data_IF_936526933028
#
_entry.id   IF_936526933028
#
_cell.length_a   1.000
_cell.length_b   1.000
_cell.length_c   1.000
_cell.angle_alpha   90.00
_cell.angle_beta   90.00
_cell.angle_gamma   90.00
#
_symmetry.space_group_name_H-M   'P 1'
#
loop_
_entity.id
_entity.type
_entity.pdbx_description
1 polymer ?
#
# COMPACT_ATOMS: atom_id res chain seq x y z
N UNK A 1 -0.03 -26.72 36.90
CA UNK A 1 -0.28 -27.44 35.46
C UNK A 1 -1.87 -28.02 35.72
N UNK A 2 -3.01 -27.46 35.13
CA UNK A 2 -2.77 -27.05 33.43
C UNK A 2 -3.91 -25.59 33.18
N UNK A 3 -2.92 -24.75 32.54
CA UNK A 3 -3.76 -23.71 31.85
C UNK A 3 -3.64 -23.85 30.45
N UNK A 4 -3.14 -24.51 29.63
CA UNK A 4 -3.24 -24.64 28.15
C UNK A 4 -4.27 -24.89 27.66
N UNK A 5 -4.83 -26.18 28.10
CA UNK A 5 -6.15 -26.62 27.57
C UNK A 5 -7.44 -25.71 26.96
N UNK A 6 -7.23 -24.50 27.51
CA UNK A 6 -8.98 -24.34 27.68
C UNK A 6 -8.02 -22.83 26.27
N UNK A 7 -6.78 -22.39 25.72
CA UNK A 7 -6.79 -21.92 24.72
C UNK A 7 -6.51 -22.57 23.71
N UNK A 8 -6.56 -23.46 23.20
CA UNK A 8 -6.84 -24.23 22.15
C UNK A 8 -7.90 -24.29 21.27
N UNK A 9 -8.93 -24.87 21.79
CA UNK A 9 -10.36 -24.54 21.36
C UNK A 9 -10.87 -23.38 20.53
N UNK A 10 -10.41 -22.05 21.63
CA UNK A 10 -10.78 -20.93 21.46
C UNK A 10 -10.08 -20.63 19.90
N UNK A 11 -8.73 -20.53 20.08
CA UNK A 11 -7.43 -20.44 19.16
C UNK A 11 -8.09 -20.91 17.43
N UNK A 12 -9.09 -22.29 17.61
CA UNK A 12 -9.20 -22.70 16.56
C UNK A 12 -10.35 -22.37 16.59
N UNK A 13 -11.62 -21.76 16.96
CA UNK A 13 -12.69 -21.08 16.94
C UNK A 13 -12.38 -19.94 16.15
N UNK A 14 -11.51 -19.18 16.75
CA UNK A 14 -11.03 -17.84 16.22
C UNK A 14 -10.60 -18.00 14.56
N UNK A 15 -9.75 -18.99 14.18
CA UNK A 15 -9.26 -19.31 13.15
C UNK A 15 -10.23 -19.16 11.67
N UNK A 16 -11.34 -20.53 12.37
CA UNK A 16 -12.84 -21.03 11.68
C UNK A 16 -13.26 -19.82 11.55
N UNK A 17 -13.81 -18.43 12.18
CA UNK A 17 -14.56 -17.54 12.14
C UNK A 17 -13.58 -16.58 11.08
N UNK A 18 -12.63 -16.79 11.05
CA UNK A 18 -11.26 -15.34 10.17
C UNK A 18 -11.28 -16.44 8.90
N UNK A 19 -11.63 -17.64 8.32
CA UNK A 19 -11.75 -18.53 7.28
C UNK A 19 -13.29 -18.14 6.63
N UNK A 20 -14.20 -17.73 7.80
CA UNK A 20 -15.78 -17.58 7.03
C UNK A 20 -15.64 -16.32 6.80
N UNK A 21 -14.84 -15.17 7.10
CA UNK A 21 -14.78 -13.77 6.82
C UNK A 21 -14.11 -13.09 5.64
N UNK A 22 -12.77 -14.34 4.93
CA UNK A 22 -12.09 -13.79 4.40
C UNK A 22 -12.15 -14.81 3.10
N UNK A 23 -11.39 -14.44 1.76
CA UNK A 23 -11.54 -15.32 0.39
C UNK A 23 -10.72 -16.41 0.94
N UNK A 24 -11.54 -17.53 0.08
CA UNK A 24 -10.81 -18.79 -0.21
C UNK A 24 -9.19 -18.92 0.18
N UNK A 25 -8.46 -18.45 -0.77
CA UNK A 25 -6.89 -18.14 -1.22
C UNK A 25 -6.36 -17.90 0.29
N UNK A 26 -7.23 -17.28 1.40
CA UNK A 26 -6.66 -17.22 1.97
C UNK A 26 -6.49 -17.91 3.79
N UNK A 27 -7.16 -18.51 3.31
CA UNK A 27 -7.71 -20.17 4.17
C UNK A 27 -6.20 -20.74 4.79
N UNK A 28 -5.43 -21.34 3.36
CA UNK A 28 -3.90 -21.72 3.84
C UNK A 28 -3.50 -21.43 4.79
N UNK A 29 -3.03 -19.38 4.49
CA UNK A 29 -2.34 -19.06 5.60
C UNK A 29 -2.97 -18.78 6.89
N UNK A 30 -3.97 -18.60 7.04
CA UNK A 30 -4.75 -18.61 8.21
C UNK A 30 -4.78 -19.71 9.21
N UNK A 31 -5.40 -20.95 8.39
CA UNK A 31 -5.18 -22.56 9.13
C UNK A 31 -3.69 -22.77 9.27
N UNK A 32 -3.50 -22.93 8.67
CA UNK A 32 -1.77 -23.64 8.74
C UNK A 32 -0.21 -22.62 9.79
N UNK A 33 -0.60 -21.49 9.59
CA UNK A 33 0.30 -20.32 10.36
C UNK A 33 -0.46 -20.11 11.67
N UNK A 34 0.72 -20.29 12.90
CA UNK A 34 0.64 -19.85 14.00
C UNK A 34 0.52 -18.24 14.42
N UNK A 35 -0.03 -17.77 15.26
CA UNK A 35 -0.36 -16.66 15.12
C UNK A 35 1.00 -15.21 14.91
N UNK A 36 2.24 -15.73 15.26
CA UNK A 36 3.45 -15.27 15.41
C UNK A 36 3.81 -15.60 13.61
N UNK A 37 3.35 -16.40 12.87
CA UNK A 37 4.03 -16.89 11.58
C UNK A 37 3.03 -16.35 10.82
N UNK A 38 1.70 -16.15 10.67
CA UNK A 38 0.46 -15.46 10.34
C UNK A 38 0.85 -13.67 10.34
N UNK A 39 1.14 -13.19 11.56
CA UNK A 39 1.56 -12.01 11.69
C UNK A 39 2.82 -11.38 11.24
N UNK A 40 3.86 -12.17 10.42
CA UNK A 40 4.79 -11.94 9.70
C UNK A 40 4.45 -12.08 8.27
N UNK A 41 3.58 -13.15 8.23
CA UNK A 41 3.67 -13.17 6.41
C UNK A 41 2.95 -12.16 6.18
N UNK A 42 1.94 -11.58 6.86
CA UNK A 42 0.81 -10.12 7.11
C UNK A 42 2.07 -9.05 6.55
N UNK A 43 2.57 -8.58 7.49
CA UNK A 43 3.68 -8.05 7.13
C UNK A 43 4.83 -8.10 6.04
N UNK A 44 5.37 -8.98 5.84
CA UNK A 44 5.60 -9.24 4.52
C UNK A 44 4.73 -8.82 3.44
N UNK A 45 3.30 -9.43 3.32
CA UNK A 45 2.85 -8.75 1.84
C UNK A 45 2.47 -7.43 2.36
N UNK A 46 2.13 -6.85 3.39
CA UNK A 46 1.93 -5.69 3.22
C UNK A 46 3.60 -4.70 2.53
N UNK A 47 4.57 -5.11 3.23
CA UNK A 47 5.89 -4.45 2.73
C UNK A 47 5.89 -4.75 0.90
N UNK A 48 5.84 -5.72 0.84
CA UNK A 48 5.67 -5.83 -1.03
C UNK A 48 4.51 -5.11 -1.60
N UNK A 49 3.22 -5.11 -1.07
CA UNK A 49 2.30 -3.86 -1.45
C UNK A 49 3.05 -2.58 -1.54
N UNK A 50 3.17 -2.16 -0.57
CA UNK A 50 4.02 -0.92 -0.24
C UNK A 50 5.23 -0.26 -1.70
N UNK A 51 5.75 -1.22 -1.95
CA UNK A 51 6.79 -1.48 -2.65
C UNK A 51 6.05 -1.70 -4.10
N UNK A 52 5.00 -1.96 -4.51
CA UNK A 52 4.18 -1.87 -5.82
C UNK A 52 3.47 -0.71 -6.36
N UNK A 53 2.88 0.02 -4.84
CA UNK A 53 2.41 1.11 -4.71
C UNK A 53 3.28 2.43 -5.01
N UNK A 54 4.50 2.45 -4.42
CA UNK A 54 5.90 3.18 -4.66
C UNK A 54 5.96 3.37 -5.93
N UNK A 55 6.24 1.92 -6.79
CA UNK A 55 6.60 1.92 -8.12
C UNK A 55 5.75 2.51 -8.78
N UNK A 56 4.43 2.45 -8.40
CA UNK A 56 3.19 2.71 -9.63
C UNK A 56 3.07 4.34 -9.58
N UNK A 57 3.51 4.74 -8.44
CA UNK A 57 3.82 6.37 -8.08
C UNK A 57 4.76 7.01 -8.89
N UNK A 58 5.93 5.94 -9.06
CA UNK A 58 6.90 6.96 -9.66
C UNK A 58 6.75 6.61 -11.14
N UNK A 59 5.98 5.68 -11.65
CA UNK A 59 5.74 5.67 -13.19
C UNK A 59 4.32 6.45 -13.92
N UNK A 60 3.76 7.17 -12.98
CA UNK A 60 3.16 8.47 -12.99
C UNK A 60 3.52 9.39 -13.70
N UNK A 61 3.53 9.32 -15.11
CA UNK A 61 3.62 10.88 -15.26
C UNK A 61 2.22 11.29 -16.19
N UNK A 62 2.56 12.71 -16.35
CA UNK A 62 1.55 13.53 -16.98
C UNK A 62 0.72 12.58 -18.02
N UNK A 63 2.11 12.89 -18.90
CA UNK A 63 2.02 12.13 -20.27
C UNK A 63 1.30 10.94 -20.64
N UNK A 64 0.90 9.96 -19.71
CA UNK A 64 0.00 8.54 -19.47
C UNK A 64 -1.27 8.65 -19.20
N UNK A 65 -1.80 10.60 -19.10
CA UNK A 65 -2.78 10.57 -18.79
C UNK A 65 -3.62 12.08 -19.50
N UNK A 66 -4.94 11.79 -19.99
CA UNK A 66 -5.52 12.72 -20.29
C UNK A 66 -5.77 13.85 -20.21
N UNK A 67 -5.56 14.67 -19.13
CA UNK A 67 -5.77 15.92 -18.51
C UNK A 67 -4.72 15.61 -16.82
N UNK A 68 -4.23 16.73 -16.50
CA UNK A 68 -3.92 16.90 -14.91
C UNK A 68 -4.83 16.39 -13.93
N UNK A 69 -6.28 16.47 -13.90
CA UNK A 69 -6.84 15.94 -13.03
C UNK A 69 -7.02 14.67 -13.13
N UNK A 70 -7.12 14.09 -14.28
CA UNK A 70 -7.02 12.40 -13.76
C UNK A 70 -5.29 11.97 -13.19
N UNK A 71 -4.22 12.77 -13.88
CA UNK A 71 -3.45 12.74 -13.26
C UNK A 71 -2.72 12.78 -11.92
N UNK A 72 -3.63 14.13 -11.39
CA UNK A 72 -3.60 14.37 -9.70
C UNK A 72 -4.64 13.38 -8.92
N UNK A 73 -5.19 12.84 -9.65
CA UNK A 73 -6.95 11.83 -9.02
C UNK A 73 -6.28 10.61 -8.89
N UNK A 74 -5.24 10.20 -9.96
CA UNK A 74 -4.69 8.65 -9.62
C UNK A 74 -3.33 8.59 -8.73
N UNK A 75 -2.73 9.84 -8.36
CA UNK A 75 -1.69 9.73 -7.27
C UNK A 75 -2.06 9.72 -6.02
N UNK A 76 -3.52 10.55 -5.69
CA UNK A 76 -4.19 10.86 -4.65
C UNK A 76 -4.32 9.35 -4.70
N UNK A 77 -5.12 8.46 -5.05
CA UNK A 77 -6.00 7.22 -5.26
C UNK A 77 -4.42 6.62 -4.62
N UNK A 78 -3.06 6.32 -5.43
CA UNK A 78 -2.30 5.44 -5.03
C UNK A 78 -1.51 5.97 -3.33
N UNK A 79 -1.63 7.02 -3.24
CA UNK A 79 -1.17 7.72 -2.29
C UNK A 79 -2.01 7.73 -0.85
N UNK A 80 -3.67 8.01 -0.76
CA UNK A 80 -4.71 7.01 0.00
C UNK A 80 -4.13 5.34 0.40
N UNK A 81 -4.35 4.65 -0.99
CA UNK A 81 -4.02 3.26 -0.66
C UNK A 81 -2.91 2.98 0.06
N UNK A 82 -1.91 3.44 0.05
CA UNK A 82 -0.80 3.50 0.82
C UNK A 82 -0.58 4.33 2.60
N UNK A 83 -1.90 4.84 2.58
CA UNK A 83 -2.18 5.61 4.15
C UNK A 83 -3.17 3.96 4.65
N UNK A 84 -3.53 3.59 4.05
CA UNK A 84 -4.44 2.41 4.15
C UNK A 84 -3.63 1.17 4.50
N UNK A 85 -2.72 0.94 4.32
CA UNK A 85 -1.56 0.21 4.44
C UNK A 85 -0.75 0.44 5.79
N UNK A 86 -1.05 1.64 6.31
CA UNK A 86 -0.62 2.31 7.56
C UNK A 86 0.84 2.74 7.41
N UNK A 87 1.35 3.38 5.99
CA UNK A 87 2.63 3.89 5.58
C UNK A 87 2.32 5.44 5.51
N UNK A 88 3.47 5.77 6.64
CA UNK A 88 3.18 7.50 6.98
C UNK A 88 4.04 8.29 5.56
N UNK A 89 3.19 8.87 4.70
CA UNK A 89 3.93 9.42 3.73
C UNK A 89 4.01 11.32 4.03
N UNK A 90 5.38 11.65 4.01
CA UNK A 90 4.99 13.00 4.13
C UNK A 90 4.58 13.85 2.93
N UNK A 91 3.79 14.74 3.51
CA UNK A 91 2.97 15.79 2.68
C UNK A 91 3.86 16.11 1.32
N UNK A 92 5.20 16.59 1.68
CA UNK A 92 6.07 17.16 0.74
C UNK A 92 6.78 15.93 -0.16
N UNK A 93 6.49 14.69 0.53
CA UNK A 93 7.01 14.00 -0.59
C UNK A 93 5.69 13.51 -1.99
N UNK A 94 4.65 13.87 -1.38
CA UNK A 94 3.77 13.50 -2.49
C UNK A 94 3.56 15.09 -3.95
N UNK A 95 3.79 15.59 -3.17
CA UNK A 95 4.00 17.13 -4.10
C UNK A 95 5.13 17.18 -4.60
N UNK A 96 6.16 16.42 -3.96
CA UNK A 96 7.67 16.61 -4.87
C UNK A 96 7.36 15.39 -6.30
N UNK A 97 6.54 14.57 -5.83
CA UNK A 97 6.29 13.54 -6.79
C UNK A 97 5.43 14.16 -7.94
N UNK A 98 4.12 14.89 -7.68
CA UNK A 98 2.97 15.46 -8.65
C UNK A 98 3.86 16.68 -9.15
N UNK A 99 5.02 17.47 -8.64
CA UNK A 99 6.02 18.02 -9.48
C UNK A 99 6.90 17.63 -10.61
N UNK A 100 7.40 16.36 -9.97
CA UNK A 100 8.06 15.61 -11.51
C UNK A 100 7.82 14.84 -11.96
N UNK A 101 6.44 14.36 -12.18
CA UNK A 101 6.07 13.41 -13.13
C UNK A 101 5.11 14.54 -14.09
N UNK A 102 5.05 16.02 -13.90
CA UNK A 102 4.58 16.95 -14.77
C UNK A 102 5.43 17.49 -16.10
N UNK A 103 4.83 17.86 -17.46
CA UNK A 103 5.47 18.10 -18.57
C UNK A 103 6.30 19.57 -17.86
N UNK A 104 7.46 19.72 -19.57
CA UNK A 104 8.25 20.92 -19.43
C UNK A 104 7.23 21.85 -19.59
N UNK A 105 6.26 21.61 -20.45
CA UNK A 105 4.96 22.93 -20.16
C UNK A 105 4.40 23.56 -19.18
N UNK A 106 4.45 22.28 -18.32
CA UNK A 106 3.74 23.17 -16.80
C UNK A 106 5.16 23.23 -16.04
N UNK A 107 6.00 22.54 -15.79
CA UNK A 107 7.44 23.33 -15.16
C UNK A 107 7.76 24.74 -15.41
N UNK A 108 7.29 25.23 -16.63
CA UNK A 108 7.72 26.38 -16.74
C UNK A 108 6.98 27.80 -15.39
N UNK A 109 5.30 26.86 -15.19
CA UNK A 109 4.37 27.38 -15.10
C UNK A 109 4.50 28.00 -13.21
N UNK A 110 5.25 26.88 -12.55
CA UNK A 110 5.63 26.49 -11.01
C UNK A 110 7.08 27.38 -10.79
N UNK A 111 7.54 27.79 -11.78
CA UNK A 111 9.01 28.68 -11.32
C UNK A 111 10.06 27.56 -11.24
N UNK A 112 9.70 26.37 -11.34
CA UNK A 112 10.76 24.88 -11.70
C UNK A 112 12.19 25.42 -12.78
N UNK A 113 13.00 26.54 -12.93
CA UNK A 113 13.58 26.53 -13.76
C UNK A 113 14.37 25.25 -14.03
N UNK A 114 14.55 24.29 -15.36
CA UNK A 114 15.45 23.56 -15.60
C UNK A 114 16.35 24.06 -14.75
N UNK A 115 16.84 23.20 -14.13
CA UNK A 115 18.35 23.36 -14.20
C UNK A 115 19.74 22.52 -15.12
N UNK A 116 18.95 22.78 -16.25
CA UNK A 116 20.34 22.39 -17.04
C UNK A 116 21.87 21.61 -16.83
N UNK A 117 21.72 21.10 -17.42
CA UNK A 117 22.68 20.69 -18.26
C UNK A 117 22.77 19.21 -19.36
#
# INVERSE_FOLDING_TARGET
MPTDVVNADVDRQARMTMCLLLEPECFTNVYNNNKKKLGAAYKKRMKTKVLHIQREIFNCMLENYVCIESYISKITFLTQQLSDIDAQIPVDWIISILLGGLTTEYSLIMGVKPMGK
#
